data_IF_845603201129
#
_entry.id   IF_845603201129
#
_cell.length_a   1.000
_cell.length_b   1.000
_cell.length_c   1.000
_cell.angle_alpha   90.00
_cell.angle_beta   90.00
_cell.angle_gamma   90.00
#
_symmetry.space_group_name_H-M   'P 1'
#
loop_
_entity.id
_entity.type
_entity.pdbx_description
1 polymer ?
#
# COMPACT_ATOMS: atom_id res chain seq x y z
N UNK A 1 -19.29 1.86 -25.05
CA UNK A 1 -17.65 1.28 -25.11
C UNK A 1 -17.73 2.67 -26.13
N UNK A 2 -16.01 3.30 -26.02
CA UNK A 2 -15.75 4.04 -26.85
C UNK A 2 -14.66 3.38 -27.97
N UNK A 3 -14.83 3.54 -29.16
CA UNK A 3 -14.08 2.91 -30.52
C UNK A 3 -13.64 3.75 -31.29
N UNK A 4 -13.97 4.97 -30.89
CA UNK A 4 -13.46 5.86 -31.97
C UNK A 4 -13.16 7.24 -31.48
N UNK A 5 -12.04 8.09 -31.74
CA UNK A 5 -12.26 9.40 -31.08
C UNK A 5 -11.63 10.07 -31.94
N UNK A 6 -12.11 11.58 -32.96
CA UNK A 6 -11.07 12.27 -33.59
C UNK A 6 -10.79 11.47 -35.07
N UNK A 7 -11.94 10.60 -35.22
CA UNK A 7 -11.82 9.84 -36.38
C UNK A 7 -10.06 8.61 -36.55
N UNK A 8 -9.94 8.42 -35.20
CA UNK A 8 -8.50 7.77 -35.25
C UNK A 8 -9.68 6.19 -33.99
N UNK A 9 -9.23 5.10 -34.80
CA UNK A 9 -9.84 3.66 -33.78
C UNK A 9 -9.14 3.71 -32.51
N UNK A 10 -9.53 3.60 -31.38
CA UNK A 10 -9.18 3.63 -30.55
C UNK A 10 -9.13 2.36 -29.48
N UNK A 11 -8.12 1.64 -29.46
CA UNK A 11 -8.49 -0.01 -28.49
C UNK A 11 -8.25 0.78 -27.32
N UNK A 12 -9.33 0.65 -25.83
CA UNK A 12 -8.91 0.68 -24.80
C UNK A 12 -8.76 -0.43 -24.06
N UNK A 13 -7.34 -0.64 -23.73
CA UNK A 13 -7.12 -1.76 -23.26
C UNK A 13 -7.34 -1.90 -21.91
N UNK A 14 -7.52 -2.76 -20.96
CA UNK A 14 -8.09 -3.25 -19.67
C UNK A 14 -6.74 -2.26 -19.35
N UNK A 15 -7.10 -1.67 -17.77
CA UNK A 15 -5.93 -1.65 -16.86
C UNK A 15 -4.86 -2.66 -16.64
N UNK A 16 -3.83 -2.52 -16.55
CA UNK A 16 -2.67 -3.01 -16.24
C UNK A 16 -2.96 -3.61 -14.46
N UNK A 17 -3.74 -4.57 -13.91
CA UNK A 17 -3.93 -4.78 -12.38
C UNK A 17 -3.35 -5.56 -12.19
N UNK A 18 -1.77 -4.92 -11.34
CA UNK A 18 -1.08 -5.29 -10.58
C UNK A 18 -1.58 -5.78 -9.30
N UNK A 19 -1.27 -7.14 -8.98
CA UNK A 19 -2.15 -7.73 -7.75
C UNK A 19 -1.61 -7.24 -6.63
N UNK A 20 -0.42 -5.65 -6.83
CA UNK A 20 -0.16 -5.23 -5.31
C UNK A 20 -1.51 -5.15 -4.23
N UNK A 21 -0.89 -5.04 -3.26
CA UNK A 21 -1.85 -4.68 -2.22
C UNK A 21 -2.16 -3.22 -1.99
N UNK A 22 -2.40 -2.38 -1.14
CA UNK A 22 -2.60 -1.33 -0.82
C UNK A 22 -1.16 -0.63 -0.66
N UNK A 23 -0.67 0.35 -1.56
CA UNK A 23 0.56 1.15 -1.76
C UNK A 23 1.21 1.36 -0.09
N UNK A 24 2.48 1.00 0.16
CA UNK A 24 3.02 1.34 1.24
C UNK A 24 4.09 2.34 0.95
N UNK A 25 3.75 3.41 2.18
CA UNK A 25 4.41 4.58 1.83
C UNK A 25 6.28 4.39 2.28
N UNK A 26 6.76 4.23 1.46
CA UNK A 26 8.43 4.07 2.19
C UNK A 26 9.04 5.15 3.08
N UNK A 27 8.24 6.69 3.06
CA UNK A 27 8.99 7.21 4.14
C UNK A 27 8.18 7.23 5.87
N UNK A 28 7.01 7.37 5.48
CA UNK A 28 6.03 6.86 7.24
C UNK A 28 5.70 5.50 7.24
N UNK A 29 5.72 4.48 6.17
CA UNK A 29 5.60 2.92 6.14
C UNK A 29 4.00 2.85 6.30
N UNK A 30 2.97 3.62 6.53
CA UNK A 30 1.83 3.84 6.28
C UNK A 30 1.04 3.07 4.95
N UNK A 31 -0.09 2.54 5.23
CA UNK A 31 -0.55 2.32 3.75
C UNK A 31 -1.69 3.20 3.20
N UNK A 32 -1.88 3.07 1.75
CA UNK A 32 -2.65 3.76 1.07
C UNK A 32 -2.26 5.53 0.65
N UNK A 33 -0.88 5.64 0.52
CA UNK A 33 -0.13 6.73 -0.65
C UNK A 33 1.30 6.30 -0.85
N UNK A 34 1.92 6.88 -1.34
CA UNK A 34 3.04 7.00 -1.46
C UNK A 34 4.07 7.73 -1.86
N UNK A 35 5.02 7.96 -1.76
CA UNK A 35 6.08 8.90 -1.39
C UNK A 35 6.27 9.90 -1.27
N UNK A 36 5.73 10.48 -2.95
CA UNK A 36 5.60 11.56 -3.59
C UNK A 36 4.18 11.93 -2.64
N UNK A 37 3.39 11.65 -2.10
CA UNK A 37 1.87 12.27 -1.31
C UNK A 37 2.28 12.12 0.04
N UNK A 38 3.10 11.69 0.54
CA UNK A 38 3.57 11.16 1.90
C UNK A 38 3.26 13.08 2.65
N UNK A 39 2.75 13.53 3.73
CA UNK A 39 3.05 14.66 4.82
C UNK A 39 3.19 14.31 5.96
N UNK A 40 3.11 13.16 6.41
CA UNK A 40 4.02 12.34 7.42
C UNK A 40 5.37 12.18 8.01
N UNK A 41 5.57 12.27 9.07
CA UNK A 41 7.24 12.36 9.71
C UNK A 41 7.54 11.18 9.20
N UNK A 42 8.93 10.95 8.72
CA UNK A 42 9.70 9.96 7.90
C UNK A 42 9.48 8.86 9.16
N UNK A 43 9.47 7.34 9.13
CA UNK A 43 9.59 6.34 10.10
C UNK A 43 10.26 5.52 9.45
N UNK A 44 11.53 4.79 10.28
CA UNK A 44 11.79 3.66 10.32
C UNK A 44 11.61 2.25 9.94
N UNK A 45 11.69 1.58 8.86
CA UNK A 45 10.97 0.41 8.36
C UNK A 45 11.50 -0.58 9.37
N UNK A 46 12.84 -0.34 9.86
CA UNK A 46 13.37 -1.53 11.31
C UNK A 46 12.92 -1.27 12.36
N UNK A 47 12.44 0.01 12.57
CA UNK A 47 12.82 0.32 13.71
C UNK A 47 11.80 0.85 14.60
N UNK A 48 10.51 1.53 13.59
CA UNK A 48 9.83 2.16 13.87
C UNK A 48 10.04 4.06 14.44
N UNK A 49 11.09 4.23 14.44
CA UNK A 49 11.54 5.67 15.21
C UNK A 49 11.51 6.55 14.00
N UNK A 50 11.90 7.71 14.45
CA UNK A 50 11.56 9.20 13.89
C UNK A 50 12.45 9.24 12.82
N UNK A 51 12.78 8.47 11.93
CA UNK A 51 13.81 8.74 11.13
C UNK A 51 13.92 7.69 9.74
N UNK A 52 14.74 8.28 8.94
CA UNK A 52 14.91 7.58 7.28
C UNK A 52 15.40 6.27 7.93
N UNK A 53 15.02 5.29 6.92
CA UNK A 53 15.36 4.28 7.13
C UNK A 53 17.21 4.26 6.63
N UNK A 54 17.84 4.82 5.89
CA UNK A 54 18.59 4.88 5.29
C UNK A 54 19.71 5.50 6.70
N UNK A 55 19.48 6.37 7.70
CA UNK A 55 20.05 7.06 8.89
C UNK A 55 19.95 5.95 10.14
N UNK A 56 19.63 4.84 9.69
CA UNK A 56 19.22 4.36 11.19
C UNK A 56 20.36 3.36 11.63
N UNK A 57 20.61 3.64 12.65
CA UNK A 57 22.16 3.25 13.57
C UNK A 57 22.11 1.94 14.16
N UNK A 58 20.46 1.14 13.87
CA UNK A 58 20.30 -0.38 14.39
C UNK A 58 20.80 -1.28 13.59
N UNK A 59 21.54 -1.81 14.41
CA UNK A 59 22.42 -3.21 13.69
C UNK A 59 21.12 -4.59 13.09
N UNK A 60 21.42 -5.00 12.33
CA UNK A 60 21.03 -6.07 11.19
C UNK A 60 20.66 -6.94 12.03
N UNK A 61 21.11 -7.49 13.51
CA UNK A 61 20.85 -8.53 13.95
C UNK A 61 19.82 -8.12 15.40
N UNK A 62 19.49 -6.80 15.50
CA UNK A 62 19.08 -6.48 16.51
C UNK A 62 16.79 -6.38 16.10
N UNK A 63 16.32 -6.66 17.19
CA UNK A 63 14.82 -6.92 16.65
C UNK A 63 13.79 -5.84 16.10
N UNK A 64 13.82 -6.33 14.66
CA UNK A 64 12.68 -5.10 14.34
C UNK A 64 11.74 -4.98 14.66
N UNK A 65 10.96 -3.41 14.80
CA UNK A 65 9.86 -3.19 15.51
C UNK A 65 9.06 -2.62 14.55
N UNK A 66 7.46 -3.19 14.55
CA UNK A 66 6.73 -2.66 13.51
C UNK A 66 5.99 -1.46 13.31
N UNK A 67 6.01 -0.46 12.61
CA UNK A 67 5.36 0.70 12.58
C UNK A 67 4.32 0.95 13.02
N UNK A 68 3.48 -0.52 12.53
CA UNK A 68 1.81 -0.45 11.94
C UNK A 68 0.89 -1.16 13.74
N UNK A 69 1.98 -2.01 13.87
CA UNK A 69 1.57 -3.30 14.90
C UNK A 69 2.55 -3.21 16.33
N UNK A 70 3.26 -2.50 16.59
CA UNK A 70 4.36 -2.68 17.24
C UNK A 70 4.72 -4.16 17.31
N UNK A 71 5.05 -5.06 16.75
CA UNK A 71 5.49 -6.37 16.68
C UNK A 71 6.83 -6.43 15.96
N UNK A 72 7.03 -7.27 16.71
CA UNK A 72 8.60 -8.20 16.41
C UNK A 72 8.76 -8.36 14.97
N UNK A 73 8.79 -7.65 13.77
CA UNK A 73 9.33 -7.67 12.91
C UNK A 73 8.97 -6.15 11.96
N UNK A 74 9.57 -5.92 10.70
CA UNK A 74 9.93 -4.98 9.97
C UNK A 74 8.55 -4.64 9.45
N UNK A 75 8.27 -3.16 9.14
CA UNK A 75 6.94 -2.63 8.77
C UNK A 75 6.79 -3.37 7.14
N UNK A 76 7.56 -3.72 6.44
CA UNK A 76 7.02 -4.17 5.42
C UNK A 76 6.74 -5.74 5.20
N UNK A 77 6.30 -6.19 6.35
CA UNK A 77 6.35 -7.68 6.55
C UNK A 77 4.92 -8.32 6.07
N UNK A 78 4.70 -9.12 5.22
CA UNK A 78 3.39 -9.35 4.70
C UNK A 78 2.31 -10.08 5.59
N UNK A 79 3.02 -10.47 6.73
CA UNK A 79 2.23 -11.45 7.92
C UNK A 79 1.55 -10.26 8.64
N UNK A 80 2.60 -8.87 8.68
CA UNK A 80 1.44 -8.30 9.68
C UNK A 80 0.13 -8.13 10.19
N UNK A 81 -0.74 -8.39 11.50
CA UNK A 81 -2.03 -8.29 11.53
C UNK A 81 -2.34 -6.94 10.75
N UNK A 82 -1.77 -5.98 10.77
CA UNK A 82 -2.28 -4.26 10.05
C UNK A 82 -2.38 -4.51 8.75
N UNK A 83 -1.64 -4.94 7.99
CA UNK A 83 -1.69 -5.53 6.43
C UNK A 83 -3.01 -6.53 5.95
N UNK A 84 -2.86 -7.38 7.48
CA UNK A 84 -3.97 -8.72 6.53
C UNK A 84 -5.54 -7.65 7.12
N UNK A 85 -6.04 -7.11 8.16
CA UNK A 85 -6.96 -6.32 8.31
C UNK A 85 -7.30 -5.44 7.26
N UNK A 86 -6.10 -4.76 6.76
CA UNK A 86 -6.49 -4.16 5.34
C UNK A 86 -6.47 -4.05 4.23
N UNK A 87 -5.83 -5.44 3.96
CA UNK A 87 -6.35 -6.21 2.52
C UNK A 87 -7.65 -6.68 2.68
N UNK A 88 -8.28 -7.45 4.04
CA UNK A 88 -9.27 -8.07 3.98
C UNK A 88 -10.48 -6.85 3.81
N UNK A 89 -10.42 -5.70 4.39
CA UNK A 89 -11.18 -4.47 4.42
C UNK A 89 -11.35 -4.05 2.79
N UNK A 90 -10.19 -3.87 1.92
CA UNK A 90 -10.02 -3.57 0.70
C UNK A 90 -10.99 -4.41 -0.21
N UNK A 91 -10.98 -5.70 0.03
CA UNK A 91 -11.25 -6.79 -0.87
C UNK A 91 -13.01 -6.64 -0.44
N UNK A 92 -13.52 -6.30 0.16
CA UNK A 92 -14.63 -6.06 1.13
C UNK A 92 -14.83 -5.24 0.90
N UNK A 93 -14.81 -3.81 0.16
CA UNK A 93 -14.93 -2.75 -0.57
C UNK A 93 -14.86 -2.94 -1.89
N UNK A 94 -14.42 -3.51 -2.43
CA UNK A 94 -14.29 -3.73 -4.12
C UNK A 94 -15.64 -5.24 -4.38
N UNK A 95 -15.46 -5.75 -3.43
CA UNK A 95 -16.95 -6.91 -3.35
C UNK A 95 -18.15 -6.25 -3.66
N UNK A 96 -18.15 -5.17 -2.37
CA UNK A 96 -19.31 -4.26 -2.72
C UNK A 96 -19.81 -3.17 -3.44
N UNK A 97 -18.38 -2.76 -4.40
CA UNK A 97 -18.72 -1.48 -5.48
C UNK A 97 -19.05 -2.91 -6.53
N UNK A 98 -18.92 -3.95 -6.60
CA UNK A 98 -19.23 -4.77 -7.51
C UNK A 98 -20.50 -5.26 -7.57
N UNK A 99 -21.48 -5.65 -6.56
CA UNK A 99 -22.49 -6.23 -6.54
C UNK A 99 -23.25 -4.56 -6.95
N UNK A 100 -22.69 -3.82 -6.52
CA UNK A 100 -23.52 -2.18 -6.78
C UNK A 100 -23.76 -1.73 -8.46
N UNK A 101 -22.88 -2.61 -8.96
CA UNK A 101 -22.96 -2.35 -10.64
C UNK A 101 -23.34 -3.23 -11.27
N UNK A 102 -23.53 -4.49 -10.43
CA UNK A 102 -24.16 -5.67 -11.08
C UNK A 102 -26.12 -5.54 -11.37
N UNK A 103 -26.56 -4.19 -10.13
CA UNK A 103 -27.83 -4.21 -9.88
C UNK A 103 -28.47 -2.64 -10.73
N UNK A 104 -27.71 -2.44 -12.08
CA UNK A 104 -27.91 -1.25 -12.55
C UNK A 104 -28.06 -1.06 -14.13
#
# INVERSE_FOLDING_TARGET
KITSFLNTIVVIEKPHKTRRGPPQCHECQNYGHTRNQCHHIPRCVKCSEDHFSDECTKDQNSPAKCALCAGDHTANYKGCPAFNSLSKCLKNHLNKKRTHSQNK
#
